data_IF_163679728754
#
_entry.id   IF_163679728754
#
_cell.length_a   1.000
_cell.length_b   1.000
_cell.length_c   1.000
_cell.angle_alpha   90.00
_cell.angle_beta   90.00
_cell.angle_gamma   90.00
#
_symmetry.space_group_name_H-M   'P 1'
#
loop_
_entity.id
_entity.type
_entity.pdbx_description
1 polymer ?
#
# COMPACT_ATOMS: atom_id res chain seq x y z
N UNK A 1 2.17 -10.58 18.82
CA UNK A 1 3.70 -10.51 17.61
C UNK A 1 2.88 -11.07 16.65
N UNK A 2 3.14 -10.00 15.49
CA UNK A 2 3.00 -11.06 13.93
C UNK A 2 3.87 -11.73 13.70
N UNK A 3 3.52 -13.53 13.33
CA UNK A 3 4.85 -13.99 12.85
C UNK A 3 5.14 -13.76 11.54
N UNK A 4 6.13 -14.05 11.27
CA UNK A 4 7.45 -13.96 9.66
C UNK A 4 6.30 -14.11 8.88
N UNK A 5 5.51 -15.59 8.69
CA UNK A 5 5.17 -15.95 8.08
C UNK A 5 3.76 -15.41 7.92
N UNK A 6 3.26 -14.73 8.84
CA UNK A 6 1.62 -14.10 8.32
C UNK A 6 1.75 -12.98 7.05
N UNK A 7 3.01 -11.83 7.57
CA UNK A 7 3.35 -10.74 6.49
C UNK A 7 3.67 -11.38 4.91
N UNK A 8 4.36 -12.39 5.19
CA UNK A 8 4.94 -13.37 3.52
C UNK A 8 3.17 -13.43 2.85
N UNK A 9 2.10 -14.06 3.35
CA UNK A 9 0.91 -14.32 3.05
C UNK A 9 0.41 -13.00 2.29
N UNK A 10 0.18 -12.26 3.64
CA UNK A 10 -0.49 -11.04 3.10
C UNK A 10 0.04 -10.25 1.74
N UNK A 11 1.77 -10.65 1.91
CA UNK A 11 2.00 -9.95 0.69
C UNK A 11 1.37 -10.22 -1.06
N UNK A 12 2.04 -12.06 -0.58
CA UNK A 12 1.79 -12.72 -1.26
C UNK A 12 0.13 -12.86 -2.14
N UNK A 13 -0.85 -12.84 -1.64
CA UNK A 13 -2.47 -12.87 -1.37
C UNK A 13 -2.40 -11.53 -2.51
N UNK A 14 -1.92 -10.58 -1.86
CA UNK A 14 -2.19 -9.28 -2.27
C UNK A 14 -1.88 -8.88 -3.75
N UNK A 15 -0.76 -9.21 -4.13
CA UNK A 15 0.29 -9.68 -5.47
C UNK A 15 -0.91 -10.53 -6.10
N UNK A 16 -1.51 -11.91 -5.92
CA UNK A 16 -2.18 -12.75 -6.18
C UNK A 16 -3.64 -11.64 -7.17
N UNK A 17 -3.96 -10.95 -6.28
CA UNK A 17 -5.47 -10.05 -6.41
C UNK A 17 -4.93 -9.25 -7.54
N UNK A 18 -3.95 -8.38 -7.65
CA UNK A 18 -3.59 -7.39 -8.54
C UNK A 18 -3.23 -8.03 -9.92
N UNK A 19 -2.38 -9.40 -9.64
CA UNK A 19 -2.15 -10.47 -10.82
C UNK A 19 -3.59 -11.07 -11.82
N UNK A 20 -4.73 -11.25 -10.97
CA UNK A 20 -5.35 -11.63 -11.36
C UNK A 20 -6.22 -10.36 -12.44
N UNK A 21 -5.99 -9.32 -11.82
CA UNK A 21 -6.07 -8.00 -12.35
C UNK A 21 -5.51 -7.48 -13.36
N UNK A 22 -4.07 -8.41 -13.76
CA UNK A 22 -3.25 -8.24 -14.82
C UNK A 22 -2.79 -6.75 -14.83
N UNK A 23 -2.46 -6.65 -13.54
CA UNK A 23 -2.29 -5.33 -13.86
C UNK A 23 -0.39 -5.51 -13.16
N UNK A 24 0.42 -4.57 -13.87
CA UNK A 24 1.65 -5.08 -13.29
C UNK A 24 2.22 -4.62 -11.90
N UNK A 25 2.47 -5.19 -10.84
CA UNK A 25 3.07 -4.76 -9.91
C UNK A 25 4.52 -4.18 -10.02
N UNK A 26 4.67 -3.97 -8.77
CA UNK A 26 6.29 -3.51 -8.02
C UNK A 26 6.93 -4.73 -7.61
N UNK A 27 8.15 -5.15 -7.70
CA UNK A 27 8.75 -6.32 -7.02
C UNK A 27 8.14 -6.33 -5.44
N UNK A 28 8.03 -7.30 -5.45
CA UNK A 28 7.98 -8.22 -3.95
C UNK A 28 8.73 -7.33 -2.61
N UNK A 29 10.05 -6.93 -2.93
CA UNK A 29 10.73 -6.73 -1.96
C UNK A 29 10.17 -4.95 -1.69
N UNK A 30 10.24 -4.12 -2.81
CA UNK A 30 9.60 -2.88 -2.62
C UNK A 30 8.33 -2.84 -1.96
N UNK A 31 7.25 -3.79 -2.49
CA UNK A 31 6.11 -3.92 -1.47
C UNK A 31 6.19 -4.49 0.07
N UNK A 32 7.21 -5.22 0.57
CA UNK A 32 7.81 -5.63 1.38
C UNK A 32 8.04 -4.23 2.58
N UNK A 33 8.82 -3.45 2.13
CA UNK A 33 9.40 -2.29 2.17
C UNK A 33 8.48 -1.22 2.55
N UNK A 34 7.10 -1.06 1.59
CA UNK A 34 6.22 0.01 1.80
C UNK A 34 5.30 -0.49 2.61
N UNK A 35 4.71 -1.63 3.18
CA UNK A 35 3.99 -2.10 4.26
C UNK A 35 4.86 -2.44 5.50
N UNK A 36 5.90 -2.49 5.59
CA UNK A 36 6.77 -2.51 7.31
C UNK A 36 7.20 -0.87 7.04
N UNK A 37 6.91 0.30 6.01
CA UNK A 37 6.87 1.52 6.64
C UNK A 37 5.81 1.95 7.15
N UNK A 38 4.89 1.72 6.51
CA UNK A 38 3.42 1.88 6.80
C UNK A 38 3.45 1.26 8.19
N UNK A 39 3.98 -0.20 8.77
CA UNK A 39 3.74 -0.47 10.22
C UNK A 39 3.77 0.42 11.57
N UNK A 40 5.47 0.82 10.68
CA UNK A 40 6.40 1.75 11.31
C UNK A 40 5.71 2.72 12.01
N UNK A 41 5.24 3.54 10.97
CA UNK A 41 4.27 4.68 11.00
C UNK A 41 3.52 4.84 11.86
N UNK A 42 2.73 3.65 11.91
CA UNK A 42 1.27 3.33 12.66
C UNK A 42 1.99 3.01 14.16
N UNK A 43 2.73 2.29 14.19
CA UNK A 43 3.56 2.13 15.58
C UNK A 43 4.19 3.72 16.47
N UNK A 44 4.38 4.78 15.80
CA UNK A 44 4.97 5.87 15.86
C UNK A 44 4.05 6.37 16.42
N UNK A 45 2.43 6.81 15.72
CA UNK A 45 1.52 7.01 15.82
C UNK A 45 0.67 7.16 17.54
N UNK A 46 0.64 5.19 17.13
CA UNK A 46 0.15 4.75 18.33
C UNK A 46 0.72 5.25 19.65
N UNK A 47 1.68 5.33 19.99
CA UNK A 47 2.70 5.14 21.36
C UNK A 47 2.27 7.18 21.33
N UNK A 48 2.30 8.20 20.48
CA UNK A 48 1.89 9.11 21.20
C UNK A 48 0.26 9.76 20.63
N UNK A 49 -0.97 8.71 20.49
CA UNK A 49 -2.13 8.81 20.65
C UNK A 49 -2.47 9.67 21.77
N UNK A 50 -1.97 9.60 23.07
CA UNK A 50 -2.68 10.58 23.86
C UNK A 50 -2.55 11.76 23.60
N UNK A 51 -1.38 12.41 22.60
CA UNK A 51 -0.84 13.62 22.57
C UNK A 51 -1.87 14.42 21.56
N UNK A 52 -2.57 15.50 22.08
CA UNK A 52 -3.66 16.66 21.42
C UNK A 52 -2.77 17.69 20.85
N UNK A 53 -1.40 17.53 20.65
CA UNK A 53 -0.81 18.28 19.69
C UNK A 53 -1.05 18.88 18.07
N UNK A 54 -1.42 19.57 17.90
CA UNK A 54 -1.54 20.19 16.81
C UNK A 54 -0.26 19.10 15.68
N UNK A 55 0.48 19.17 16.08
CA UNK A 55 1.82 18.21 14.87
C UNK A 55 1.35 16.75 14.89
N UNK A 56 0.60 15.91 16.05
CA UNK A 56 -0.18 14.87 15.99
C UNK A 56 -0.94 14.60 15.65
N UNK A 57 -2.18 15.72 15.76
CA UNK A 57 -2.88 15.45 14.69
C UNK A 57 -2.89 15.79 13.34
N UNK A 58 -2.03 16.94 13.11
CA UNK A 58 -1.51 16.64 11.43
C UNK A 58 -0.89 15.38 10.64
N UNK A 59 -0.22 14.54 11.63
CA UNK A 59 0.74 13.44 11.45
C UNK A 59 -0.81 12.20 11.19
N UNK A 60 -1.56 12.19 12.38
CA UNK A 60 -2.69 11.18 12.14
C UNK A 60 -3.85 11.11 10.49
N UNK A 61 -3.73 12.59 10.36
CA UNK A 61 -4.52 13.12 9.29
C UNK A 61 -3.83 12.61 7.97
N UNK A 62 -2.76 13.15 8.30
CA UNK A 62 -1.70 12.59 7.06
C UNK A 62 -1.48 11.20 6.63
N UNK A 63 -1.27 10.41 7.67
CA UNK A 63 -1.64 9.02 7.63
C UNK A 63 -2.85 8.21 7.44
N UNK A 64 -3.36 8.68 7.52
CA UNK A 64 -5.51 8.56 6.81
C UNK A 64 -5.04 8.21 5.74
N UNK A 65 -4.53 9.34 5.20
CA UNK A 65 -4.83 9.63 3.62
C UNK A 65 -4.03 8.78 3.04
N UNK A 66 -2.69 8.26 3.71
CA UNK A 66 -1.98 7.26 3.24
C UNK A 66 -2.32 5.65 3.22
N UNK A 67 -3.43 5.82 3.93
CA UNK A 67 -4.16 4.64 4.23
C UNK A 67 -4.84 4.00 2.99
N UNK A 68 -5.22 5.08 2.44
CA UNK A 68 -6.36 4.78 0.97
C UNK A 68 -5.25 4.12 0.04
N UNK A 69 -3.80 4.57 0.36
CA UNK A 69 -2.91 4.20 -1.18
C UNK A 69 -1.79 2.92 -0.17
N UNK A 70 -2.07 2.03 0.68
CA UNK A 70 -1.44 1.14 1.45
C UNK A 70 -1.70 -0.11 -0.10
N UNK A 71 -2.36 0.01 -0.17
CA UNK A 71 -2.46 -1.87 -0.87
C UNK A 71 -2.64 -1.57 -2.21
N UNK A 72 -2.11 0.17 -3.29
CA UNK A 72 -1.26 0.30 -3.97
C UNK A 72 -0.05 -0.22 -4.02
N UNK A 73 -0.05 -1.01 -5.15
CA UNK A 73 1.14 -1.83 -5.28
C UNK A 73 1.02 -2.09 -6.83
N UNK A 74 1.05 -0.81 -7.74
CA UNK A 74 1.00 -0.82 -9.20
C UNK A 74 2.45 -0.26 -9.24
N UNK A 75 3.30 -1.14 -10.42
CA UNK A 75 4.39 -0.63 -11.06
C UNK A 75 4.25 0.91 -11.43
N UNK A 76 5.09 1.71 -11.47
CA UNK A 76 5.31 2.72 -12.03
C UNK A 76 4.52 3.59 -13.13
N UNK A 77 5.23 2.74 -14.14
CA UNK A 77 4.64 2.30 -15.69
C UNK A 77 3.41 1.26 -15.92
N UNK A 78 2.83 0.64 -14.79
CA UNK A 78 1.72 -0.14 -14.58
C UNK A 78 0.73 0.34 -15.68
N UNK A 79 0.65 1.80 -16.23
CA UNK A 79 -0.40 1.66 -16.87
C UNK A 79 0.09 1.43 -18.62
N UNK A 80 1.52 1.89 -19.01
CA UNK A 80 1.59 2.08 -20.21
C UNK A 80 2.56 0.77 -20.56
N UNK A 81 3.10 -0.27 -19.79
CA UNK A 81 2.99 -1.54 -19.53
C UNK A 81 1.93 -2.55 -19.97
N UNK A 82 0.63 -1.97 -19.66
CA UNK A 82 -0.74 -2.67 -20.17
C UNK A 82 -0.85 -2.85 -21.46
N UNK A 83 -0.73 -3.94 -21.86
CA UNK A 83 -1.48 -4.91 -23.25
C UNK A 83 -2.41 -4.28 -23.67
N UNK A 84 -3.38 -4.22 -22.58
CA UNK A 84 -5.19 -4.57 -22.87
C UNK A 84 -5.11 -2.61 -22.51
N UNK A 85 -6.19 -2.31 -23.98
CA UNK A 85 -6.47 -1.03 -23.84
C UNK A 85 -7.84 -1.08 -22.88
N UNK A 86 -8.61 -2.20 -23.35
CA UNK A 86 -10.20 -1.90 -22.44
C UNK A 86 -9.64 -1.87 -21.00
N UNK A 87 -8.97 -2.86 -20.26
CA UNK A 87 -8.64 -2.78 -19.00
C UNK A 87 -7.49 -1.01 -18.65
N UNK A 88 -6.57 -0.59 -19.55
CA UNK A 88 -6.18 0.63 -19.05
C UNK A 88 -7.30 1.51 -19.29
N UNK A 89 -8.27 1.63 -20.01
CA UNK A 89 -9.40 2.65 -20.21
C UNK A 89 -10.17 2.61 -18.91
N UNK A 90 -10.23 1.20 -19.21
CA UNK A 90 -11.36 1.04 -17.17
C UNK A 90 -10.56 2.08 -16.18
N UNK A 91 -9.45 1.58 -15.81
CA UNK A 91 -8.32 2.45 -14.77
C UNK A 91 -8.23 3.37 -14.63
N UNK A 92 -8.35 4.49 -16.03
CA UNK A 92 -8.16 5.90 -16.46
C UNK A 92 -9.64 6.26 -15.95
N UNK A 93 -10.71 5.79 -15.98
CA UNK A 93 -11.67 6.45 -15.62
C UNK A 93 -12.46 6.20 -13.79
N UNK A 94 -11.70 5.48 -13.01
CA UNK A 94 -11.53 5.23 -11.73
C UNK A 94 -11.09 7.11 -11.01
#
# INVERSE_FOLDING_TARGET
MYSKSNREAVVTELVEVWVKARIPTMEIRSIKVKLESVVKKYEKLKINRKRSTDTQQAKEVHFKNELGRLFDISHKDALSSMKNKEDQAFLRDQ
#
